data_IF_745504533152
#
_entry.id   IF_745504533152
#
_cell.length_a   1.000
_cell.length_b   1.000
_cell.length_c   1.000
_cell.angle_alpha   90.00
_cell.angle_beta   90.00
_cell.angle_gamma   90.00
#
_symmetry.space_group_name_H-M   'P 1'
#
loop_
_entity.id
_entity.type
_entity.pdbx_description
1 polymer ?
#
# COMPACT_ATOMS: atom_id res chain seq x y z
N UNK A 1 -46.02 -19.44 -15.09
CA UNK A 1 -44.58 -20.22 -15.58
C UNK A 1 -43.99 -20.20 -13.91
N UNK A 2 -43.54 -21.34 -13.84
CA UNK A 2 -42.84 -21.51 -12.10
C UNK A 2 -41.52 -20.49 -12.41
N UNK A 3 -40.75 -20.40 -11.11
CA UNK A 3 -39.79 -19.74 -11.52
C UNK A 3 -38.81 -20.64 -11.76
N UNK A 4 -38.51 -21.41 -11.32
CA UNK A 4 -37.83 -22.76 -12.56
C UNK A 4 -37.69 -23.11 -13.44
N UNK A 5 -38.79 -23.41 -13.60
CA UNK A 5 -39.14 -22.92 -15.25
C UNK A 5 -38.59 -21.96 -16.35
N UNK A 6 -38.65 -20.88 -15.88
CA UNK A 6 -38.21 -19.55 -16.23
C UNK A 6 -36.69 -20.05 -15.98
N UNK A 7 -35.80 -20.25 -15.08
CA UNK A 7 -34.74 -20.27 -15.07
C UNK A 7 -34.22 -21.28 -16.26
N UNK A 8 -34.95 -22.79 -16.25
CA UNK A 8 -34.15 -23.51 -17.10
C UNK A 8 -34.33 -22.57 -18.48
N UNK A 9 -34.95 -22.39 -18.85
CA UNK A 9 -35.70 -21.49 -20.20
C UNK A 9 -34.46 -20.40 -20.28
N UNK A 10 -34.22 -19.72 -19.79
CA UNK A 10 -32.84 -18.42 -19.79
C UNK A 10 -31.75 -18.39 -19.08
N UNK A 11 -31.18 -20.37 -19.03
CA UNK A 11 -29.93 -20.27 -18.09
C UNK A 11 -28.85 -19.58 -18.19
N UNK A 12 -28.51 -19.41 -19.98
CA UNK A 12 -27.44 -18.78 -20.38
C UNK A 12 -27.57 -17.09 -19.83
N UNK A 13 -28.77 -16.45 -19.97
CA UNK A 13 -28.92 -14.95 -19.61
C UNK A 13 -28.90 -15.03 -18.07
N UNK A 14 -29.14 -16.16 -17.17
CA UNK A 14 -29.09 -15.95 -15.98
C UNK A 14 -27.78 -16.44 -15.59
N UNK A 15 -27.01 -17.19 -15.95
CA UNK A 15 -25.75 -17.04 -16.24
C UNK A 15 -24.88 -16.20 -16.12
N UNK A 16 -24.92 -15.23 -17.06
CA UNK A 16 -24.60 -14.48 -17.47
C UNK A 16 -24.36 -13.30 -16.62
N UNK A 17 -26.26 -12.89 -16.00
CA UNK A 17 -25.48 -12.10 -15.16
C UNK A 17 -25.16 -12.69 -13.91
N UNK A 18 -25.41 -14.05 -13.67
CA UNK A 18 -24.68 -14.08 -12.12
C UNK A 18 -23.00 -13.99 -12.52
N UNK A 19 -22.45 -14.16 -13.13
CA UNK A 19 -21.26 -13.94 -13.60
C UNK A 19 -20.78 -12.31 -13.45
N UNK A 20 -21.46 -11.75 -13.97
CA UNK A 20 -21.49 -9.89 -14.06
C UNK A 20 -21.72 -9.37 -12.53
N UNK A 21 -22.53 -10.13 -11.86
CA UNK A 21 -23.00 -9.48 -10.15
C UNK A 21 -21.40 -9.77 -9.76
N UNK A 22 -21.08 -10.93 -9.86
CA UNK A 22 -19.76 -11.95 -9.21
C UNK A 22 -18.80 -10.46 -9.40
N UNK A 23 -18.40 -10.57 -10.84
CA UNK A 23 -17.46 -8.93 -10.88
C UNK A 23 -17.78 -8.01 -10.06
N UNK A 24 -19.34 -7.38 -10.25
CA UNK A 24 -19.34 -6.30 -9.62
C UNK A 24 -19.24 -6.17 -7.79
N UNK A 25 -20.06 -7.67 -7.33
CA UNK A 25 -18.82 -7.98 -5.87
C UNK A 25 -17.49 -7.70 -5.53
N UNK A 26 -16.86 -8.13 -6.30
CA UNK A 26 -15.25 -8.19 -6.36
C UNK A 26 -15.02 -7.03 -5.89
N UNK A 27 -15.27 -6.41 -7.42
CA UNK A 27 -14.72 -4.75 -7.38
C UNK A 27 -15.02 -4.28 -6.89
N UNK A 28 -16.19 -4.30 -6.09
CA UNK A 28 -16.86 -3.22 -4.90
C UNK A 28 -15.88 -4.09 -3.20
N UNK A 29 -15.71 -4.93 -3.58
CA UNK A 29 -15.05 -5.57 -2.18
C UNK A 29 -13.50 -5.16 -2.48
N UNK A 30 -12.80 -4.61 -3.88
CA UNK A 30 -11.27 -4.34 -3.75
C UNK A 30 -11.28 -2.49 -3.92
N UNK A 31 -12.70 -1.91 -4.09
CA UNK A 31 -12.85 -0.73 -3.71
C UNK A 31 -12.80 -0.22 -2.14
N UNK A 32 -13.54 -1.36 -1.25
CA UNK A 32 -13.75 -1.35 -0.03
C UNK A 32 -12.42 -1.69 0.59
N UNK A 33 -11.37 -2.21 0.12
CA UNK A 33 -9.89 -2.43 0.53
C UNK A 33 -9.29 -1.27 0.19
N UNK A 34 -9.08 -0.52 -0.72
CA UNK A 34 -8.35 0.29 -1.12
C UNK A 34 -8.89 1.56 0.03
N UNK A 35 -10.37 2.09 -0.07
CA UNK A 35 -10.67 3.40 0.83
C UNK A 35 -10.42 2.60 2.45
N UNK A 36 -10.15 1.57 1.99
CA UNK A 36 -9.64 1.53 3.69
C UNK A 36 -8.29 2.19 4.40
N UNK A 37 -7.56 1.48 3.20
CA UNK A 37 -5.61 1.80 2.97
C UNK A 37 -5.77 3.55 2.89
N UNK A 38 -6.59 4.15 2.04
CA UNK A 38 -6.39 5.40 2.14
C UNK A 38 -6.61 6.01 3.18
N UNK A 39 -7.99 5.95 4.00
CA UNK A 39 -8.50 6.52 5.33
C UNK A 39 -7.18 5.80 6.13
N UNK A 40 -6.35 4.70 6.15
CA UNK A 40 -5.11 4.29 7.21
C UNK A 40 -3.75 5.42 7.03
N UNK A 41 -3.63 5.29 5.82
CA UNK A 41 -2.44 6.37 5.21
C UNK A 41 -2.91 7.82 5.98
N UNK A 42 -4.08 8.62 5.64
CA UNK A 42 -4.40 9.39 5.44
C UNK A 42 -4.17 9.69 7.44
N UNK A 43 -5.05 9.27 8.27
CA UNK A 43 -4.51 9.24 9.63
C UNK A 43 -3.39 8.70 10.15
N UNK A 44 -2.67 8.36 9.33
CA UNK A 44 -1.21 8.06 9.52
C UNK A 44 0.07 9.35 9.66
N UNK A 45 -0.32 10.20 8.34
CA UNK A 45 -0.45 11.37 7.95
C UNK A 45 -0.48 12.72 9.04
N UNK A 46 -1.85 12.13 9.24
CA UNK A 46 -2.20 13.75 10.00
C UNK A 46 -1.48 13.41 11.67
N UNK A 47 -1.48 12.01 12.06
CA UNK A 47 -0.78 11.57 13.82
C UNK A 47 1.01 11.79 13.33
N UNK A 48 1.03 12.12 12.34
CA UNK A 48 2.96 12.48 12.32
C UNK A 48 3.64 13.74 11.93
N UNK A 49 2.23 14.39 11.42
CA UNK A 49 2.09 16.25 11.28
C UNK A 49 1.62 16.67 12.22
N UNK A 50 0.60 15.81 13.42
CA UNK A 50 -0.27 16.60 14.35
C UNK A 50 -1.29 17.89 13.93
N UNK A 51 -1.47 18.10 13.07
CA UNK A 51 -2.38 19.09 12.61
C UNK A 51 -3.17 18.49 11.24
N UNK A 52 -4.46 18.60 11.38
CA UNK A 52 -5.36 18.07 10.46
C UNK A 52 -4.99 19.16 9.47
N UNK A 53 -5.35 20.48 9.56
CA UNK A 53 -5.71 21.58 8.93
C UNK A 53 -4.36 21.61 7.89
N UNK A 54 -2.80 21.22 8.33
CA UNK A 54 -1.85 21.27 7.54
C UNK A 54 -1.73 19.72 6.44
N UNK A 55 -2.19 18.52 7.22
CA UNK A 55 -2.70 17.67 6.21
C UNK A 55 -3.45 18.05 4.93
N UNK A 56 -4.53 18.64 4.94
CA UNK A 56 -5.29 18.67 4.50
C UNK A 56 -4.84 19.97 2.99
N UNK A 57 -4.42 20.83 3.65
CA UNK A 57 -3.87 21.79 2.86
C UNK A 57 -2.40 21.12 1.98
N UNK A 58 -2.28 20.24 2.68
CA UNK A 58 -0.99 20.04 1.86
C UNK A 58 -1.68 18.81 0.75
N UNK A 59 -2.75 18.08 1.26
CA UNK A 59 -2.99 17.51 0.23
C UNK A 59 -4.30 17.81 -0.54
N UNK A 60 -4.47 19.01 -0.19
CA UNK A 60 -5.73 19.86 -1.15
C UNK A 60 -7.08 19.02 -0.61
N UNK A 61 -7.41 18.18 0.63
CA UNK A 61 -8.71 17.73 1.09
C UNK A 61 -9.42 18.99 2.18
N UNK A 62 -10.60 18.60 2.27
CA UNK A 62 -11.56 18.96 3.88
C UNK A 62 -10.25 18.75 4.96
N UNK A 63 -10.61 19.38 5.80
CA UNK A 63 -9.90 19.01 7.23
C UNK A 63 -10.77 18.34 7.81
N UNK A 64 -12.34 18.09 7.46
CA UNK A 64 -13.20 17.23 7.99
C UNK A 64 -12.86 15.27 7.29
N UNK A 65 -12.55 15.36 6.36
CA UNK A 65 -12.19 13.95 5.80
C UNK A 65 -10.47 13.52 6.38
N UNK A 66 -9.76 14.34 6.60
CA UNK A 66 -8.74 14.53 7.73
C UNK A 66 -8.87 13.72 9.10
N UNK A 67 -9.94 14.64 10.00
CA UNK A 67 -10.76 14.03 11.29
C UNK A 67 -11.21 13.07 11.13
N UNK A 68 -12.36 12.65 10.19
CA UNK A 68 -13.16 11.49 10.03
C UNK A 68 -11.87 10.38 9.69
N UNK A 69 -10.85 10.25 8.96
CA UNK A 69 -9.89 9.29 8.83
C UNK A 69 -9.10 9.11 10.31
N UNK A 70 -8.80 10.09 11.18
CA UNK A 70 -8.17 9.90 12.46
C UNK A 70 -8.65 9.12 13.22
N UNK A 71 -10.38 9.35 13.38
CA UNK A 71 -11.19 8.99 14.00
C UNK A 71 -11.84 7.87 13.74
N UNK A 72 -11.68 6.86 12.49
CA UNK A 72 -12.09 5.64 12.53
C UNK A 72 -10.63 4.76 12.30
N UNK A 73 -9.33 5.28 12.43
CA UNK A 73 -8.53 4.69 12.45
C UNK A 73 -8.51 4.45 13.54
N UNK A 74 -8.03 5.55 14.33
CA UNK A 74 -7.95 5.40 15.74
C UNK A 74 -6.16 5.47 15.60
N UNK A 75 -5.63 6.19 16.71
CA UNK A 75 -4.47 6.49 17.37
C UNK A 75 -3.22 5.92 17.18
N UNK A 76 -3.48 4.59 18.00
CA UNK A 76 -2.77 3.58 17.90
C UNK A 76 -2.20 3.30 16.32
N UNK A 77 -3.20 2.77 16.00
CA UNK A 77 -2.95 2.11 14.88
C UNK A 77 -2.43 2.72 13.10
N UNK A 78 -3.18 4.03 13.74
CA UNK A 78 -2.08 5.52 12.86
C UNK A 78 -0.73 5.46 12.79
N UNK A 79 -0.65 5.32 14.10
CA UNK A 79 1.04 5.67 14.33
C UNK A 79 1.59 4.23 13.87
N UNK A 80 1.34 2.62 13.97
CA UNK A 80 1.45 1.83 13.30
C UNK A 80 1.58 1.94 11.83
N UNK A 81 0.87 2.25 11.33
CA UNK A 81 0.83 2.06 9.95
C UNK A 81 2.30 3.12 9.60
N UNK A 82 1.72 4.59 10.16
CA UNK A 82 2.92 5.47 9.77
C UNK A 82 4.64 5.06 9.77
N UNK A 83 4.96 4.41 11.28
CA UNK A 83 6.24 3.64 11.48
C UNK A 83 6.42 2.26 10.42
N UNK A 84 5.67 1.79 9.81
CA UNK A 84 5.72 0.80 8.91
C UNK A 84 6.17 1.03 7.57
N UNK A 85 5.36 2.47 7.32
CA UNK A 85 5.86 3.18 5.65
C UNK A 85 7.00 3.94 5.75
N UNK A 86 7.06 4.70 7.18
CA UNK A 86 8.46 5.19 6.95
C UNK A 86 9.54 4.53 6.87
N UNK A 87 9.36 3.29 8.33
CA UNK A 87 10.93 2.25 7.70
C UNK A 87 10.65 1.53 6.61
N UNK A 88 9.70 1.26 6.04
CA UNK A 88 9.82 0.67 4.56
C UNK A 88 10.29 2.05 3.60
N UNK A 89 10.06 2.99 3.46
CA UNK A 89 10.66 3.91 2.97
C UNK A 89 12.42 3.89 2.61
N UNK A 90 12.26 4.17 4.25
CA UNK A 90 14.06 4.18 4.44
C UNK A 90 14.70 2.99 4.25
N UNK A 91 14.12 1.76 4.35
CA UNK A 91 14.69 0.87 3.25
C UNK A 91 14.70 0.54 1.70
N UNK A 92 14.04 1.40 1.32
CA UNK A 92 14.03 1.56 -0.23
C UNK A 92 15.33 1.96 -0.53
N UNK A 93 15.07 3.77 0.05
CA UNK A 93 16.15 5.00 0.09
C UNK A 93 17.28 4.20 0.39
N UNK A 94 17.85 3.55 1.35
CA UNK A 94 19.25 2.80 1.21
C UNK A 94 19.47 1.65 -0.03
N UNK A 95 18.30 0.87 -0.20
CA UNK A 95 18.27 -0.40 -1.29
C UNK A 95 19.30 0.99 -2.37
N UNK A 96 18.35 1.60 -3.01
CA UNK A 96 18.57 2.81 -4.19
C UNK A 96 19.89 3.35 -4.05
N UNK A 97 20.52 3.47 -2.68
CA UNK A 97 22.10 4.11 -2.68
C UNK A 97 22.48 3.22 -2.69
N UNK A 98 22.55 1.98 -2.64
CA UNK A 98 23.68 0.74 -2.94
C UNK A 98 23.77 0.73 -3.90
N UNK A 99 22.22 0.65 -4.82
CA UNK A 99 22.39 0.47 -6.49
C UNK A 99 22.92 1.20 -7.14
N UNK A 100 22.83 3.05 -6.54
CA UNK A 100 23.86 4.23 -7.34
C UNK A 100 25.11 4.43 -6.54
N UNK A 101 25.41 3.52 -5.58
CA UNK A 101 26.72 3.86 -4.75
C UNK A 101 27.87 3.07 -6.24
N UNK A 102 28.58 4.24 -6.37
CA UNK A 102 29.83 3.77 -7.38
C UNK A 102 30.54 2.29 -6.71
N UNK A 103 30.89 1.32 -7.35
CA UNK A 103 31.25 0.32 -6.99
C UNK A 103 32.60 0.76 -6.37
N UNK A 104 32.94 -0.32 -5.12
CA UNK A 104 34.06 0.53 -4.01
C UNK A 104 35.23 -0.04 -4.75
N UNK A 105 36.46 0.48 -4.98
CA UNK A 105 37.38 0.06 -5.40
C UNK A 105 37.31 -0.79 -4.61
N UNK A 106 38.28 -2.35 -5.06
CA UNK A 106 38.65 -3.73 -4.59
C UNK A 106 39.30 -3.21 -3.95
N UNK A 107 39.75 -3.47 -2.67
CA UNK A 107 41.20 -3.31 -1.58
C UNK A 107 42.35 -3.61 -2.54
N UNK A 108 43.52 -3.08 -2.75
CA UNK A 108 44.66 -4.00 -3.70
C UNK A 108 44.70 -4.94 -2.43
N UNK A 109 45.14 -6.87 -3.25
CA UNK A 109 45.23 -7.44 -2.89
C UNK A 109 46.50 -7.18 -1.77
N UNK A 110 46.80 -7.57 -0.76
CA UNK A 110 48.11 -7.73 -0.03
C UNK A 110 48.72 -8.59 -0.94
N UNK A 111 50.26 -8.28 -1.48
CA UNK A 111 51.52 -8.08 -2.13
C UNK A 111 50.81 -10.19 -1.79
N UNK A 112 50.91 -11.00 -2.90
CA UNK A 112 51.53 -12.16 -2.18
C UNK A 112 52.68 -12.17 -1.67
N UNK A 113 53.25 -12.99 -0.37
CA UNK A 113 54.58 -13.45 -0.45
C UNK A 113 55.10 -13.79 -1.28
N UNK A 114 56.88 -13.57 -1.35
CA UNK A 114 57.90 -13.81 -2.45
C UNK A 114 57.86 -15.29 -2.12
N UNK A 115 57.35 -16.18 -3.03
CA UNK A 115 57.67 -17.58 -3.13
C UNK A 115 59.27 -18.10 -2.64
N UNK A 116 59.64 -18.25 -1.38
CA UNK A 116 60.87 -18.64 -0.96
C UNK A 116 61.72 -19.24 -2.04
N UNK A 117 62.48 -18.31 -2.41
CA UNK A 117 63.52 -18.86 -3.74
C UNK A 117 64.55 -20.04 -3.21
N UNK A 118 64.10 -21.62 -3.64
CA UNK A 118 65.18 -22.85 -3.63
C UNK A 118 66.03 -22.27 -3.61
#
# INVERSE_FOLDING_TARGET
>A
MEPRELWERHAVLAQAFCISDDEVRRTQGLLDEAEARRSRTLAAFAVTVGSDEVVADLLGLDAREVRLARRTVGKDDARAVAKSLLDESARERRAARRADAPPQPVAPEPPRPASPAA
#
